data_IF_280014596782
#
_entry.id   IF_280014596782
#
_cell.length_a   1.000
_cell.length_b   1.000
_cell.length_c   1.000
_cell.angle_alpha   90.00
_cell.angle_beta   90.00
_cell.angle_gamma   90.00
#
_symmetry.space_group_name_H-M   'P 1'
#
loop_
_entity.id
_entity.type
_entity.pdbx_description
1 polymer ?
#
# COMPACT_ATOMS: atom_id res chain seq x y z
N UNK A 1 18.91 6.30 -4.41
CA UNK A 1 18.29 5.62 -5.85
C UNK A 1 18.88 5.21 -7.02
N UNK A 2 18.56 3.52 -7.06
CA UNK A 2 19.18 2.90 -7.60
C UNK A 2 18.74 3.25 -9.30
N UNK A 3 18.76 4.18 -10.43
CA UNK A 3 18.54 4.10 -11.92
C UNK A 3 18.02 3.02 -12.33
N UNK A 4 17.00 3.16 -12.24
CA UNK A 4 16.20 1.24 -12.79
C UNK A 4 15.25 2.06 -14.15
N UNK A 5 15.68 2.23 -15.69
CA UNK A 5 14.75 2.55 -16.93
C UNK A 5 14.13 1.45 -17.28
N UNK A 6 14.66 -0.05 -16.84
CA UNK A 6 13.62 -1.17 -17.66
C UNK A 6 12.25 -0.87 -16.82
N UNK A 7 12.15 -0.32 -15.47
CA UNK A 7 10.73 -0.96 -14.66
C UNK A 7 9.88 -0.05 -15.53
N UNK A 8 10.56 1.32 -15.28
CA UNK A 8 8.96 2.61 -16.29
C UNK A 8 8.84 1.65 -17.96
N UNK A 9 9.96 1.12 -18.81
CA UNK A 9 9.25 0.48 -19.59
C UNK A 9 8.06 -0.36 -19.53
N UNK A 10 8.47 -1.33 -18.31
CA UNK A 10 7.37 -2.46 -17.99
C UNK A 10 6.34 -1.81 -17.91
N UNK A 11 5.98 -0.72 -17.21
CA UNK A 11 5.07 0.44 -16.74
C UNK A 11 3.95 0.58 -17.68
N UNK A 12 4.86 1.30 -18.73
CA UNK A 12 4.53 1.49 -19.67
C UNK A 12 4.22 1.04 -20.97
N UNK A 13 4.22 -0.35 -20.33
CA UNK A 13 3.89 -1.46 -21.32
C UNK A 13 2.23 -2.03 -21.39
N UNK A 14 1.83 -1.74 -20.21
CA UNK A 14 0.13 -1.79 -19.65
C UNK A 14 -0.81 -0.99 -20.65
N UNK A 15 -1.54 -1.67 -21.30
CA UNK A 15 -2.32 -1.45 -21.59
C UNK A 15 -3.70 -0.29 -20.89
N UNK A 16 -4.46 0.44 -21.66
CA UNK A 16 -5.34 1.22 -20.69
C UNK A 16 -6.73 0.23 -20.32
N UNK A 17 -6.72 -0.90 -21.23
CA UNK A 17 -8.12 -1.86 -20.61
C UNK A 17 -7.84 -2.71 -19.74
N UNK A 18 -6.17 -2.87 -19.40
CA UNK A 18 -5.49 -3.68 -18.33
C UNK A 18 -5.40 -3.05 -16.92
N UNK A 19 -4.80 -1.84 -17.33
CA UNK A 19 -5.10 -0.63 -15.96
C UNK A 19 -6.09 -0.44 -15.14
N UNK A 20 -7.28 -0.35 -16.23
CA UNK A 20 -8.97 -0.18 -15.92
C UNK A 20 -9.64 -0.98 -15.27
N UNK A 21 -9.23 -2.40 -16.04
CA UNK A 21 -9.25 -3.48 -15.17
C UNK A 21 -8.96 -3.86 -13.94
N UNK A 22 -8.03 -4.10 -13.57
CA UNK A 22 -6.94 -4.19 -12.58
C UNK A 22 -7.09 -3.07 -11.31
N UNK A 23 -7.58 -1.67 -12.17
CA UNK A 23 -7.67 -0.79 -10.56
C UNK A 23 -9.32 -1.11 -10.44
N UNK A 24 -10.26 -1.00 -11.25
CA UNK A 24 -11.59 -1.32 -10.84
C UNK A 24 -11.82 -2.64 -9.73
N UNK A 25 -11.21 -3.67 -10.11
CA UNK A 25 -11.05 -4.87 -9.11
C UNK A 25 -10.89 -4.47 -7.84
N UNK A 26 -9.61 -4.12 -7.91
CA UNK A 26 -8.57 -3.98 -7.13
C UNK A 26 -9.95 -2.64 -5.80
N UNK A 27 -10.01 -1.50 -6.24
CA UNK A 27 -11.17 -0.95 -5.55
C UNK A 27 -12.37 -1.39 -5.45
N UNK A 28 -13.06 -2.20 -5.82
CA UNK A 28 -13.93 -3.55 -4.99
C UNK A 28 -13.55 -4.52 -4.08
N UNK A 29 -12.39 -4.75 -4.00
CA UNK A 29 -11.69 -5.21 -3.06
C UNK A 29 -11.60 -4.68 -1.97
N UNK A 30 -11.11 -3.32 -1.74
CA UNK A 30 -10.78 -2.44 -0.85
C UNK A 30 -12.25 -2.29 -0.33
N UNK A 31 -13.31 -1.90 -0.98
CA UNK A 31 -14.70 -1.36 -0.20
C UNK A 31 -15.23 -2.56 0.35
N UNK A 32 -14.71 -4.25 0.03
CA UNK A 32 -14.91 -4.92 0.53
C UNK A 32 -14.33 -5.28 2.20
N UNK A 33 -13.38 -4.47 2.35
CA UNK A 33 -12.58 -5.29 3.48
C UNK A 33 -11.44 -5.82 2.99
N UNK A 34 -10.81 -6.57 1.82
CA UNK A 34 -9.52 -7.27 1.26
C UNK A 34 -8.74 -6.49 0.54
N UNK A 35 -7.79 -6.09 1.46
CA UNK A 35 -6.59 -5.47 1.12
C UNK A 35 -5.63 -6.38 0.11
N UNK A 36 -5.78 -7.55 0.46
CA UNK A 36 -4.68 -8.68 0.58
C UNK A 36 -5.09 -8.86 -1.37
N UNK A 37 -6.38 -9.34 -1.47
CA UNK A 37 -6.91 -8.82 -2.63
C UNK A 37 -6.58 -7.90 -4.05
N UNK A 38 -7.13 -6.95 -3.05
CA UNK A 38 -6.85 -5.13 -3.40
C UNK A 38 -5.59 -5.56 -4.31
N UNK A 39 -4.48 -4.99 -2.98
CA UNK A 39 -3.18 -5.51 -3.43
C UNK A 39 -2.62 -6.56 -4.76
N UNK A 40 -2.81 -7.81 -4.96
CA UNK A 40 -3.01 -8.44 -6.38
C UNK A 40 -3.80 -8.33 -6.86
N UNK A 41 -4.64 -7.61 -7.40
CA UNK A 41 -5.23 -6.77 -8.65
C UNK A 41 -4.28 -5.99 -8.99
N UNK A 42 -3.44 -5.68 -8.68
CA UNK A 42 -2.33 -4.08 -8.83
C UNK A 42 -1.89 -4.60 -9.84
N UNK A 43 -1.04 -5.94 -8.51
CA UNK A 43 0.22 -7.04 -9.26
C UNK A 43 0.43 -7.49 -10.45
N UNK A 44 -1.00 -7.47 -10.97
CA UNK A 44 -0.96 -8.00 -12.05
C UNK A 44 -0.78 -7.27 -13.61
N UNK A 45 -0.48 -6.16 -13.20
CA UNK A 45 0.23 -4.88 -13.86
C UNK A 45 1.84 -5.17 -13.99
N UNK A 46 2.27 -5.03 -15.62
CA UNK A 46 4.04 -5.08 -15.08
C UNK A 46 4.49 -3.75 -15.03
N UNK A 47 5.79 -4.35 -13.87
CA UNK A 47 6.51 -3.01 -13.67
C UNK A 47 5.67 -2.95 -11.74
N UNK A 48 4.46 -3.14 -11.77
CA UNK A 48 3.46 -3.05 -10.09
C UNK A 48 4.01 -3.88 -9.35
N UNK A 49 4.36 -3.75 -8.33
CA UNK A 49 4.87 -4.71 -7.13
C UNK A 49 4.19 -4.31 -5.87
N UNK A 50 3.83 -4.95 -4.81
CA UNK A 50 3.29 -4.76 -3.47
C UNK A 50 3.63 -3.42 -2.93
N UNK A 51 4.85 -2.18 -3.02
CA UNK A 51 5.00 -1.11 -2.51
C UNK A 51 4.08 0.25 -3.51
N UNK A 52 4.46 -0.13 -4.93
CA UNK A 52 3.25 0.67 -5.68
C UNK A 52 2.36 0.50 -5.63
N UNK A 53 1.96 -0.78 -5.58
CA UNK A 53 0.54 -1.22 -5.95
C UNK A 53 0.06 -0.54 -4.06
N UNK A 54 0.11 -0.94 -3.10
CA UNK A 54 0.25 -0.44 -1.50
C UNK A 54 0.12 1.51 -1.43
N UNK A 55 1.48 2.38 -2.86
CA UNK A 55 1.27 3.29 -2.52
C UNK A 55 -0.16 4.14 -3.66
N UNK A 56 -0.32 3.17 -4.40
CA UNK A 56 -2.28 3.49 -5.54
C UNK A 56 -3.30 3.57 -4.37
N UNK A 57 -2.99 2.46 -3.75
CA UNK A 57 -4.33 2.35 -2.70
C UNK A 57 -4.44 2.99 -1.55
N UNK A 58 -3.28 3.40 -0.92
CA UNK A 58 -3.31 4.76 0.24
C UNK A 58 -3.32 6.30 -0.45
N UNK A 59 -3.52 6.44 -1.69
CA UNK A 59 -3.78 7.54 -2.44
C UNK A 59 -5.18 7.89 -2.19
N UNK A 60 -5.79 6.89 -2.58
CA UNK A 60 -6.95 6.55 -2.83
C UNK A 60 -8.06 6.42 -1.68
N UNK A 61 -7.28 5.38 -0.67
CA UNK A 61 -7.97 4.97 -0.06
C UNK A 61 -7.29 4.98 1.63
N UNK A 62 -6.95 6.51 1.76
CA UNK A 62 -5.61 6.62 3.07
C UNK A 62 -6.16 5.84 4.37
N UNK A 63 -7.65 5.92 4.33
CA UNK A 63 -8.74 5.79 5.45
C UNK A 63 -8.10 4.30 6.09
N UNK A 64 -7.83 3.24 4.95
CA UNK A 64 -7.78 1.39 4.82
C UNK A 64 -6.53 1.29 4.59
N UNK A 65 -5.81 1.89 3.68
CA UNK A 65 -4.26 1.56 3.17
C UNK A 65 -3.34 2.49 3.58
N UNK A 66 -2.24 2.03 4.04
CA UNK A 66 -0.98 2.60 4.47
C UNK A 66 -0.14 2.26 3.45
N UNK A 67 0.73 3.18 3.05
CA UNK A 67 1.85 3.38 2.11
C UNK A 67 3.41 2.16 2.37
N UNK A 68 3.76 1.12 1.90
CA UNK A 68 4.61 0.54 2.32
C UNK A 68 6.06 0.71 1.72
N UNK A 69 6.68 2.26 2.39
CA UNK A 69 7.89 2.55 2.16
C UNK A 69 8.44 1.91 2.55
N UNK A 70 10.23 2.26 2.23
CA UNK A 70 11.57 1.34 2.67
C UNK A 70 11.41 1.82 4.18
N UNK A 71 11.14 3.41 4.23
CA UNK A 71 11.65 4.00 5.32
C UNK A 71 10.90 3.69 6.64
N UNK A 72 9.29 3.74 6.31
CA UNK A 72 8.18 3.09 6.65
C UNK A 72 8.26 1.62 7.40
N UNK A 73 8.91 0.20 6.67
CA UNK A 73 8.82 -0.78 6.77
C UNK A 73 10.35 -1.02 7.41
N UNK A 74 11.32 -0.41 7.42
CA UNK A 74 12.48 -0.47 8.20
C UNK A 74 12.28 0.05 9.84
N UNK A 75 11.07 1.05 10.04
CA UNK A 75 10.68 1.52 11.10
C UNK A 75 9.30 1.02 11.93
N UNK A 76 8.88 -0.22 11.29
CA UNK A 76 7.80 -0.24 11.51
C UNK A 76 7.91 -2.03 12.39
N UNK A 77 7.47 -1.68 13.40
CA UNK A 77 7.67 -2.80 14.98
C UNK A 77 7.53 -4.62 14.38
N UNK A 78 6.42 -4.47 13.52
CA UNK A 78 6.22 -6.13 13.38
C UNK A 78 7.23 -6.45 12.15
N UNK A 79 7.80 -5.79 11.65
CA UNK A 79 9.07 -5.98 10.39
C UNK A 79 10.27 -6.08 11.01
N UNK A 80 10.96 -6.15 11.93
CA UNK A 80 12.08 -5.83 12.75
C UNK A 80 13.05 -5.90 11.78
N UNK A 81 13.37 -4.48 10.54
CA UNK A 81 13.75 -4.27 10.11
C UNK A 81 14.68 -5.05 8.73
N UNK A 82 13.94 -6.00 8.35
CA UNK A 82 13.93 -7.01 7.70
C UNK A 82 13.11 -6.20 6.15
N UNK A 83 13.43 -5.58 5.15
CA UNK A 83 12.60 -4.88 4.22
C UNK A 83 12.34 -5.91 3.37
N UNK A 84 10.96 -6.37 3.30
CA UNK A 84 10.67 -7.41 1.96
C UNK A 84 8.94 -7.06 1.54
N UNK A 85 9.22 -7.37 0.23
CA UNK A 85 8.19 -6.72 -0.27
C UNK A 85 6.81 -7.97 -0.86
N UNK A 86 6.57 -8.64 0.04
CA UNK A 86 5.55 -10.08 0.23
C UNK A 86 4.58 -9.44 0.62
N UNK A 87 3.11 -9.58 0.28
CA UNK A 87 2.01 -9.54 0.74
C UNK A 87 1.62 -9.97 2.30
N UNK A 88 2.51 -10.93 2.72
CA UNK A 88 2.46 -11.55 4.24
C UNK A 88 3.04 -9.96 5.36
N UNK A 89 4.08 -9.60 4.45
CA UNK A 89 4.82 -8.25 5.34
C UNK A 89 4.34 -7.30 5.10
N UNK A 90 3.57 -6.81 3.93
CA UNK A 90 2.41 -5.80 3.71
C UNK A 90 0.79 -6.08 4.80
N UNK A 91 0.82 -7.25 4.63
CA UNK A 91 -0.13 -7.22 6.06
C UNK A 91 0.32 -6.79 7.37
N UNK A 92 0.94 -7.21 7.88
CA UNK A 92 1.99 -7.38 9.42
C UNK A 92 1.54 -5.84 9.47
N UNK A 93 2.75 -4.68 8.69
CA UNK A 93 3.01 -3.30 8.39
C UNK A 93 1.20 -2.94 8.50
N UNK A 94 0.20 -3.16 7.63
CA UNK A 94 -0.65 -2.60 7.64
C UNK A 94 -1.66 -2.60 8.87
N UNK A 95 -0.88 -3.62 9.74
CA UNK A 95 -1.93 -3.53 11.21
C UNK A 95 -1.05 -2.91 12.09
N UNK A 96 0.31 -2.49 11.94
CA UNK A 96 1.21 -1.69 12.73
C UNK A 96 0.58 -0.36 12.55
N UNK A 97 0.56 0.19 11.18
CA UNK A 97 -0.20 1.15 10.64
C UNK A 97 -1.48 1.80 11.36
N UNK A 98 -2.42 0.52 10.93
CA UNK A 98 -3.82 0.95 11.86
C UNK A 98 -3.81 1.12 13.05
N UNK A 99 -2.77 0.12 14.19
CA UNK A 99 -2.77 -0.06 15.35
C UNK A 99 -2.08 1.43 15.88
N UNK A 100 -0.74 2.36 15.14
CA UNK A 100 -0.43 3.56 15.39
C UNK A 100 -1.33 4.81 15.11
N UNK A 101 -2.26 4.63 14.04
CA UNK A 101 -3.07 5.61 13.66
C UNK A 101 -4.30 5.92 14.91
N UNK A 102 -4.71 4.62 15.29
CA UNK A 102 -5.80 4.63 16.43
C UNK A 102 -5.12 5.08 17.46
N UNK A 103 -4.02 5.13 18.19
CA UNK A 103 -3.57 5.47 19.58
C UNK A 103 -2.90 6.41 18.99
N UNK A 104 -2.42 7.60 17.82
CA UNK A 104 -2.80 8.72 17.16
C UNK A 104 -4.06 9.50 17.46
N UNK A 105 -5.24 8.95 17.10
CA UNK A 105 -6.40 9.25 17.36
C UNK A 105 -6.78 9.66 18.75
N UNK A 106 -6.35 8.50 20.01
CA UNK A 106 -6.49 9.04 20.73
C UNK A 106 -6.08 10.07 21.72
N UNK A 107 -4.42 10.06 21.57
CA UNK A 107 -3.74 11.06 21.99
C UNK A 107 -4.06 12.59 21.77
N UNK A 108 -4.53 13.14 20.36
CA UNK A 108 -4.79 14.06 19.78
C UNK A 108 -5.60 14.47 20.21
N UNK A 109 -5.40 15.76 20.70
CA UNK A 109 -5.69 16.86 21.45
C UNK A 109 -6.99 17.63 20.94
N UNK A 110 -6.60 17.96 19.62
CA UNK A 110 -8.06 17.90 18.88
C UNK A 110 -9.23 17.14 17.68
N UNK A 111 -8.93 15.79 18.40
CA UNK A 111 -9.68 15.04 18.27
C UNK A 111 -9.25 14.73 16.07
N UNK A 112 -7.84 15.03 15.88
CA UNK A 112 -7.91 14.54 14.76
C UNK A 112 -7.65 12.96 13.98
N UNK A 113 -8.61 12.96 12.75
CA UNK A 113 -8.70 11.85 12.34
C UNK A 113 -7.35 11.18 12.13
N UNK A 114 -6.61 10.38 12.15
CA UNK A 114 -5.80 9.70 11.57
C UNK A 114 -5.87 8.58 10.82
N UNK A 115 -5.07 8.35 9.73
CA UNK A 115 -5.32 7.58 8.53
C UNK A 115 -3.80 6.64 8.53
N UNK A 116 -4.08 5.24 8.08
CA UNK A 116 -2.93 4.24 8.24
C UNK A 116 -1.73 5.10 6.99
N UNK A 117 -2.66 5.90 6.21
CA UNK A 117 -1.67 6.16 4.74
C UNK A 117 -1.18 7.83 5.64
N UNK A 118 -1.26 8.47 6.44
CA UNK A 118 -0.52 9.70 7.03
C UNK A 118 -0.25 8.91 8.39
N UNK A 119 0.21 7.78 8.45
CA UNK A 119 1.33 7.21 9.81
C UNK A 119 2.69 6.94 8.92
#
# INVERSE_FOLDING_TARGET
EKFRPRLRKLVDSNTEKAVTDASSRAFTYVEKGDLSKALKALEELSGVGPATASAVLSLVWPSRCAFMSDEALATAPSINGRVDYTNKVFELFQNDMTSKSRQLEELSPHKQKWTPGMV
#
